data_IF_407940812824
#
_entry.id   IF_407940812824
#
_cell.length_a   1.000
_cell.length_b   1.000
_cell.length_c   1.000
_cell.angle_alpha   90.00
_cell.angle_beta   90.00
_cell.angle_gamma   90.00
#
_symmetry.space_group_name_H-M   'P 1'
#
loop_
_entity.id
_entity.type
_entity.pdbx_description
1 polymer ?
#
# COMPACT_ATOMS: atom_id res chain seq x y z
N UNK A 1 -2.52 13.21 16.18
CA UNK A 1 -1.97 12.91 14.82
C UNK A 1 -0.73 14.02 15.06
N UNK A 2 -1.21 15.05 15.31
CA UNK A 2 -0.30 16.75 15.01
C UNK A 2 1.27 16.80 15.69
N UNK A 3 0.56 16.26 17.07
CA UNK A 3 2.54 16.07 17.72
C UNK A 3 3.52 14.95 17.25
N UNK A 4 2.96 13.65 16.62
CA UNK A 4 3.63 12.90 15.90
C UNK A 4 4.71 13.00 15.11
N UNK A 5 3.76 14.23 13.98
CA UNK A 5 4.51 14.74 12.56
C UNK A 5 4.95 15.77 12.84
N UNK A 6 5.06 16.78 13.89
CA UNK A 6 6.01 17.79 14.40
C UNK A 6 7.73 16.76 14.85
N UNK A 7 7.02 15.84 15.27
CA UNK A 7 7.88 14.58 16.22
C UNK A 7 9.06 14.32 14.84
N UNK A 8 8.67 13.60 14.06
CA UNK A 8 8.98 13.30 12.81
C UNK A 8 9.72 14.44 11.70
N UNK A 9 8.99 15.54 11.44
CA UNK A 9 9.59 16.23 10.74
C UNK A 9 11.10 17.42 11.63
N UNK A 10 10.71 17.01 12.86
CA UNK A 10 12.11 17.35 13.87
C UNK A 10 12.96 16.61 13.41
N UNK A 11 13.00 15.38 13.19
CA UNK A 11 14.09 14.24 12.82
C UNK A 11 14.83 14.84 11.49
N UNK A 12 14.45 15.24 10.75
CA UNK A 12 15.34 15.74 9.84
C UNK A 12 16.07 17.09 9.88
N UNK A 13 17.05 16.19 9.68
CA UNK A 13 18.18 17.83 9.61
C UNK A 13 18.99 18.24 8.59
N UNK A 14 19.36 19.55 8.31
CA UNK A 14 20.01 19.40 7.07
C UNK A 14 20.19 17.95 5.78
N UNK A 15 18.66 18.06 5.27
CA UNK A 15 18.32 17.16 4.42
C UNK A 15 18.66 15.68 5.00
N UNK A 16 19.22 14.97 6.14
CA UNK A 16 19.28 14.19 6.52
C UNK A 16 18.67 13.57 7.83
N UNK A 17 18.36 12.35 7.51
CA UNK A 17 17.46 11.38 9.06
C UNK A 17 17.88 11.37 9.86
N UNK A 18 17.53 11.99 11.08
CA UNK A 18 18.41 12.12 12.70
C UNK A 18 19.70 12.68 12.53
N UNK A 19 20.06 13.48 11.40
CA UNK A 19 20.80 14.59 11.07
C UNK A 19 22.44 13.31 10.65
N UNK A 20 22.20 11.91 10.33
CA UNK A 20 23.23 11.05 10.14
C UNK A 20 23.77 11.47 8.43
N UNK A 21 24.73 11.30 8.13
CA UNK A 21 25.53 11.44 7.12
C UNK A 21 25.28 10.19 5.82
N UNK A 22 24.84 9.13 6.34
CA UNK A 22 24.61 8.31 5.59
C UNK A 22 23.11 7.55 5.14
N UNK A 23 22.33 8.72 6.15
CA UNK A 23 20.90 8.61 5.95
C UNK A 23 20.02 10.10 5.37
N UNK A 24 21.04 10.23 3.74
CA UNK A 24 20.39 11.13 3.23
C UNK A 24 19.12 11.60 2.78
N UNK A 25 18.26 12.06 2.41
CA UNK A 25 16.97 12.26 2.01
C UNK A 25 16.95 13.22 0.71
N UNK A 26 15.85 12.11 -0.02
CA UNK A 26 16.57 12.49 -1.31
C UNK A 26 15.18 14.03 -2.01
N UNK A 27 15.53 14.43 -2.70
CA UNK A 27 15.15 16.28 -2.83
C UNK A 27 13.05 15.98 -3.29
N UNK A 28 12.77 14.86 -3.65
CA UNK A 28 11.19 14.52 -4.26
C UNK A 28 10.91 14.25 -2.95
N UNK A 29 11.59 13.32 -2.12
CA UNK A 29 10.86 12.74 -0.93
C UNK A 29 11.01 14.21 0.42
N UNK A 30 12.31 15.10 0.07
CA UNK A 30 12.03 16.47 0.64
C UNK A 30 10.82 17.35 0.38
N UNK A 31 10.52 17.58 -0.75
CA UNK A 31 8.97 18.19 -1.52
C UNK A 31 7.90 17.78 -0.96
N UNK A 32 7.57 16.58 -0.79
CA UNK A 32 6.40 15.73 -0.86
C UNK A 32 6.42 16.10 1.13
N UNK A 33 7.42 15.96 1.81
CA UNK A 33 7.25 16.87 3.14
C UNK A 33 7.17 18.02 3.30
N UNK A 34 7.31 18.93 2.69
CA UNK A 34 7.04 20.27 2.30
C UNK A 34 5.56 20.42 1.95
N UNK A 35 4.85 19.30 1.36
CA UNK A 35 3.40 19.52 0.41
C UNK A 35 3.56 19.63 -0.79
N UNK A 36 4.49 19.71 -1.43
CA UNK A 36 4.56 20.19 -2.75
C UNK A 36 4.15 18.73 -3.33
N UNK A 37 3.41 17.91 -3.94
CA UNK A 37 3.11 17.27 -4.26
C UNK A 37 2.56 17.25 -5.83
N UNK A 38 2.16 18.52 -6.75
CA UNK A 38 1.71 18.76 -7.73
C UNK A 38 2.92 18.21 -8.47
N UNK A 39 4.08 18.57 -8.28
CA UNK A 39 5.39 18.31 -9.03
C UNK A 39 6.72 17.08 -8.83
N UNK A 40 5.78 16.01 -8.41
CA UNK A 40 6.41 14.86 -7.54
C UNK A 40 6.68 13.82 -9.19
N UNK A 41 7.36 13.49 -9.52
CA UNK A 41 7.56 13.01 -10.65
C UNK A 41 6.82 11.59 -10.78
N UNK A 42 6.74 10.70 -9.72
CA UNK A 42 6.23 9.73 -9.09
C UNK A 42 4.46 9.58 -9.73
N UNK A 43 4.33 10.74 -8.93
CA UNK A 43 2.58 11.17 -9.40
C UNK A 43 2.12 11.93 -10.39
N UNK A 44 3.23 12.55 -11.43
CA UNK A 44 2.84 13.07 -12.59
C UNK A 44 2.74 11.54 -13.54
N UNK A 45 3.71 10.64 -13.57
CA UNK A 45 3.93 9.52 -13.87
C UNK A 45 2.52 8.64 -14.39
N UNK A 46 1.97 8.80 -12.76
CA UNK A 46 0.49 8.26 -12.84
C UNK A 46 -0.77 8.61 -13.28
N UNK A 47 -0.42 10.18 -12.79
CA UNK A 47 -1.77 10.93 -13.15
C UNK A 47 -2.11 10.86 -15.07
N UNK A 48 -0.68 11.30 -15.56
CA UNK A 48 -0.58 10.98 -17.05
C UNK A 48 -0.61 9.55 -17.59
N UNK A 49 -0.16 8.63 -17.10
CA UNK A 49 -0.19 7.10 -17.52
C UNK A 49 -2.33 6.87 -17.32
N UNK A 50 -2.93 6.99 -16.65
CA UNK A 50 -3.95 6.60 -15.60
C UNK A 50 -5.04 7.70 -16.67
N UNK A 51 -4.92 8.68 -17.30
CA UNK A 51 -5.41 9.51 -17.97
C UNK A 51 -5.71 9.08 -19.10
N UNK A 52 -3.87 8.47 -19.80
CA UNK A 52 -4.03 7.97 -20.89
C UNK A 52 -4.42 6.61 -21.40
N UNK A 53 -5.24 5.77 -20.45
CA UNK A 53 -6.01 4.50 -20.72
C UNK A 53 -7.63 5.27 -20.43
N UNK A 54 -7.86 6.02 -20.01
CA UNK A 54 -9.03 6.92 -19.40
C UNK A 54 -9.80 6.04 -18.17
N UNK A 55 -9.13 5.98 -17.47
CA UNK A 55 -9.46 5.61 -16.07
C UNK A 55 -9.81 6.58 -15.12
N UNK A 56 -10.98 7.59 -15.93
CA UNK A 56 -11.59 8.69 -14.66
C UNK A 56 -11.71 8.43 -12.93
N UNK A 57 -11.82 7.59 -12.69
CA UNK A 57 -11.88 7.13 -11.03
C UNK A 57 -10.49 7.47 -10.96
N UNK A 58 -9.37 6.84 -11.34
CA UNK A 58 -8.52 6.58 -10.81
C UNK A 58 -7.83 8.01 -10.73
N UNK A 59 -7.79 9.32 -12.11
CA UNK A 59 -7.03 10.05 -11.86
C UNK A 59 -8.11 11.34 -11.08
N UNK A 60 -9.33 11.30 -10.71
CA UNK A 60 -10.04 11.78 -9.82
C UNK A 60 -9.27 11.76 -8.02
N UNK A 61 -9.22 9.97 -8.06
CA UNK A 61 -8.82 9.81 -6.73
C UNK A 61 -7.33 10.60 -6.62
N UNK A 62 -6.39 10.61 -7.66
CA UNK A 62 -4.80 11.28 -7.97
C UNK A 62 -5.38 12.66 -7.64
N UNK A 63 -5.91 13.52 -8.22
CA UNK A 63 -6.56 14.74 -7.86
C UNK A 63 -6.91 14.93 -6.62
N UNK A 64 -7.66 14.48 -5.46
CA UNK A 64 -8.27 14.17 -4.43
C UNK A 64 -7.17 14.06 -3.59
N UNK A 65 -5.94 13.12 -4.09
CA UNK A 65 -4.75 12.51 -3.01
C UNK A 65 -4.07 13.94 -3.10
N UNK A 66 -3.89 14.69 -3.90
CA UNK A 66 -2.99 15.97 -3.91
C UNK A 66 -3.80 17.32 -3.79
N UNK A 67 -5.24 17.12 -3.23
CA UNK A 67 -5.76 18.03 -2.50
C UNK A 67 -5.60 17.87 -1.01
N UNK A 68 -5.62 16.46 -0.52
CA UNK A 68 -5.35 16.52 0.63
C UNK A 68 -3.98 16.63 1.03
N UNK A 69 -3.44 17.38 1.33
CA UNK A 69 -1.86 18.07 1.91
C UNK A 69 -1.70 17.14 3.06
N UNK A 70 -2.34 17.30 3.79
CA UNK A 70 -2.27 16.48 4.87
C UNK A 70 -1.72 15.10 5.01
N UNK A 71 -2.59 14.79 4.05
CA UNK A 71 -1.96 13.28 3.79
C UNK A 71 -1.09 12.79 3.30
N UNK A 72 -0.60 13.67 2.41
CA UNK A 72 0.43 13.84 1.80
C UNK A 72 1.93 13.81 2.61
N UNK A 73 2.12 15.06 3.25
CA UNK A 73 2.99 15.12 4.28
C UNK A 73 2.83 13.94 5.20
N UNK A 74 2.07 13.33 5.79
CA UNK A 74 1.62 12.45 6.53
C UNK A 74 2.49 11.22 6.19
N UNK A 75 2.11 10.80 4.87
CA UNK A 75 2.88 9.52 4.13
C UNK A 75 3.93 9.43 4.23
N UNK A 76 4.36 10.76 3.77
CA UNK A 76 6.14 11.16 3.04
C UNK A 76 6.65 11.16 4.52
N UNK A 77 6.68 11.76 5.59
CA UNK A 77 6.95 11.15 6.96
C UNK A 77 7.18 10.40 8.07
N UNK A 78 6.10 9.20 7.49
CA UNK A 78 5.81 8.14 7.72
C UNK A 78 6.88 7.07 6.79
N UNK A 79 6.88 7.41 5.52
CA UNK A 79 7.61 6.51 4.79
C UNK A 79 8.94 6.56 5.23
N UNK A 80 10.01 8.02 5.59
CA UNK A 80 11.10 8.25 6.18
C UNK A 80 11.57 7.57 7.64
N UNK A 81 10.47 7.10 7.87
CA UNK A 81 10.67 6.45 9.28
C UNK A 81 10.07 5.06 9.18
N UNK A 82 9.46 4.65 8.44
CA UNK A 82 9.00 3.45 8.17
C UNK A 82 10.88 2.77 7.21
N UNK A 83 11.46 3.47 6.08
CA UNK A 83 12.58 3.22 5.85
C UNK A 83 13.55 3.33 6.57
N UNK A 84 13.59 4.54 7.78
CA UNK A 84 14.29 4.23 8.69
C UNK A 84 14.59 2.51 9.47
N UNK A 85 12.73 2.77 10.18
CA UNK A 85 12.97 1.22 11.09
C UNK A 85 12.99 -0.27 10.47
N UNK A 86 13.13 -0.05 9.06
CA UNK A 86 13.50 -1.21 8.25
C UNK A 86 14.91 -1.65 8.03
N UNK A 87 15.53 -0.17 8.04
CA UNK A 87 17.05 -0.25 8.02
C UNK A 87 17.62 -0.85 9.60
N UNK A 88 16.83 -0.36 10.70
CA UNK A 88 17.24 -0.66 11.92
C UNK A 88 16.94 -2.07 12.01
N UNK A 89 16.10 -2.63 11.67
CA UNK A 89 15.40 -4.21 11.48
C UNK A 89 16.39 -4.69 10.69
N UNK A 90 16.89 -4.62 9.56
CA UNK A 90 18.40 -5.42 8.49
C UNK A 90 19.05 -5.71 9.19
N UNK A 91 19.95 -4.25 9.90
CA UNK A 91 20.75 -4.34 10.88
C UNK A 91 20.66 -5.23 12.22
N UNK A 92 19.49 -5.53 12.54
CA UNK A 92 19.58 -6.03 13.76
C UNK A 92 19.97 -7.61 14.34
N UNK A 93 20.63 -8.06 15.19
CA UNK A 93 21.32 -9.23 15.38
C UNK A 93 20.44 -9.77 16.58
N UNK A 94 19.62 -9.35 17.13
CA UNK A 94 18.54 -9.48 18.10
C UNK A 94 17.65 -10.84 17.31
N UNK A 95 17.54 -10.48 15.85
CA UNK A 95 16.24 -11.57 15.42
C UNK A 95 16.73 -11.82 13.96
N UNK A 96 16.33 -13.00 13.70
CA UNK A 96 16.30 -12.95 12.08
C UNK A 96 15.05 -12.28 11.79
N UNK A 97 14.96 -11.37 10.91
CA UNK A 97 13.71 -10.20 10.55
C UNK A 97 12.81 -11.04 10.20
N UNK A 98 12.88 -11.51 9.14
CA UNK A 98 11.79 -12.69 8.13
C UNK A 98 10.96 -13.73 9.28
N UNK A 99 11.86 -14.55 9.64
CA UNK A 99 11.02 -15.39 11.32
C UNK A 99 10.68 -14.68 12.10
N UNK A 100 10.78 -13.46 12.91
CA UNK A 100 10.00 -12.33 13.56
C UNK A 100 9.37 -11.74 12.94
N UNK A 101 8.71 -11.43 11.97
CA UNK A 101 8.21 -10.89 11.07
C UNK A 101 6.59 -11.58 11.04
N UNK A 102 7.04 -12.63 11.02
CA UNK A 102 5.96 -14.15 10.48
C UNK A 102 5.60 -14.14 11.98
N UNK A 103 6.29 -14.29 13.30
CA UNK A 103 5.28 -14.45 14.38
C UNK A 103 4.41 -13.45 15.07
N UNK A 104 5.11 -12.59 14.69
CA UNK A 104 3.64 -11.15 14.89
C UNK A 104 2.95 -11.55 13.91
N UNK A 105 2.71 -12.12 12.41
CA UNK A 105 1.60 -12.16 11.93
C UNK A 105 0.81 -13.39 12.90
N UNK A 106 1.60 -14.50 12.78
CA UNK A 106 1.11 -15.06 13.88
C UNK A 106 -0.07 -14.97 14.88
N UNK A 107 0.94 -14.20 15.70
CA UNK A 107 0.10 -13.33 16.62
C UNK A 107 -1.28 -12.42 16.67
N UNK A 108 -1.07 -12.09 15.57
CA UNK A 108 -1.99 -10.49 15.13
C UNK A 108 -3.51 -11.99 14.59
N UNK A 109 -3.03 -12.87 14.23
CA UNK A 109 -4.34 -13.49 13.46
C UNK A 109 -5.36 -13.46 14.69
N UNK A 110 -4.95 -13.60 15.87
CA UNK A 110 -5.50 -13.88 17.28
C UNK A 110 -6.04 -12.68 17.48
N UNK A 111 -5.90 -11.57 17.30
CA UNK A 111 -5.68 -9.58 17.48
C UNK A 111 -7.46 -9.69 16.58
N UNK A 112 -8.72 -8.99 17.61
CA UNK A 112 -9.49 -8.54 16.27
C UNK A 112 -9.49 -7.08 16.08
N UNK A 113 -9.92 -6.91 14.86
CA UNK A 113 -9.17 -5.48 14.32
C UNK A 113 -10.85 -4.63 14.36
N UNK A 114 -10.68 -3.19 13.92
CA UNK A 114 -11.31 -2.77 13.75
C UNK A 114 -12.49 -3.01 12.20
N UNK A 115 -13.67 -3.34 12.31
CA UNK A 115 -14.48 -3.90 11.29
C UNK A 115 -14.71 -2.52 10.44
N UNK A 116 -14.73 -0.93 10.97
CA UNK A 116 -15.09 -0.16 10.27
C UNK A 116 -13.20 0.15 9.37
N UNK A 117 -12.38 -0.10 9.59
CA UNK A 117 -11.26 -0.22 8.99
C UNK A 117 -11.34 -1.34 7.68
N UNK A 118 -11.27 -2.36 8.30
CA UNK A 118 -11.56 -3.72 7.44
C UNK A 118 -12.31 -3.46 5.97
N UNK A 119 -13.84 -2.51 6.33
CA UNK A 119 -14.79 -2.81 5.82
C UNK A 119 -14.33 -1.18 4.53
N UNK A 120 -13.44 -0.22 5.10
CA UNK A 120 -13.31 1.04 4.07
C UNK A 120 -11.87 0.24 3.08
N UNK A 121 -11.19 -0.97 3.70
CA UNK A 121 -10.18 -1.05 2.49
C UNK A 121 -11.12 -2.21 1.50
N UNK A 122 -11.97 -2.68 2.06
CA UNK A 122 -12.87 -3.70 0.55
C UNK A 122 -13.56 -2.84 0.13
N UNK A 123 -14.10 -1.80 0.53
CA UNK A 123 -14.44 -0.97 -0.25
C UNK A 123 -13.94 -0.21 -1.57
N UNK A 124 -12.87 0.51 -0.71
CA UNK A 124 -11.60 0.92 -1.87
C UNK A 124 -11.05 0.05 -2.77
N UNK A 125 -10.88 -1.78 -2.58
CA UNK A 125 -10.43 -2.94 -3.50
C UNK A 125 -11.50 -2.94 -4.18
N UNK A 126 -13.09 -3.14 -4.03
CA UNK A 126 -13.58 -3.86 -4.61
C UNK A 126 -14.52 -2.77 -5.45
N UNK A 127 -14.25 -1.63 -5.41
CA UNK A 127 -15.63 -0.46 -5.83
C UNK A 127 -14.80 0.86 -6.20
N UNK A 128 -14.04 1.19 -4.54
CA UNK A 128 -13.66 2.86 -5.31
C UNK A 128 -12.81 3.17 -5.88
N UNK A 129 -12.01 1.84 -6.01
CA UNK A 129 -10.94 1.54 -7.05
C UNK A 129 -11.43 0.57 -8.29
N UNK A 130 -12.20 -0.76 -7.99
CA UNK A 130 -12.72 -1.33 -8.51
C UNK A 130 -11.20 -2.05 -9.29
N UNK A 131 -10.64 -2.74 -8.44
CA UNK A 131 -9.35 -2.78 -9.11
C UNK A 131 -9.32 -4.24 -10.01
N UNK A 132 -10.23 -4.94 -9.50
CA UNK A 132 -10.41 -6.33 -10.24
C UNK A 132 -10.89 -5.43 -11.99
N UNK A 133 -11.39 -5.08 -12.57
CA UNK A 133 -11.85 -4.54 -13.68
C UNK A 133 -10.15 -3.00 -14.09
N UNK A 134 -10.19 -2.44 -13.13
CA UNK A 134 -9.01 -1.41 -13.27
C UNK A 134 -7.69 -2.70 -13.85
N UNK A 135 -7.58 -3.42 -13.22
CA UNK A 135 -6.55 -4.51 -13.61
C UNK A 135 -6.08 -5.02 -14.93
N UNK A 136 -7.62 -4.93 -15.59
CA UNK A 136 -7.64 -5.41 -17.14
C UNK A 136 -6.64 -4.11 -17.86
N UNK A 137 -6.59 -3.14 -17.35
CA UNK A 137 -6.05 -2.22 -17.98
C UNK A 137 -4.54 -2.20 -17.59
N UNK A 138 -4.01 -2.45 -16.75
CA UNK A 138 -2.56 -2.78 -16.05
C UNK A 138 -1.75 -2.65 -16.95
N UNK A 139 -1.63 -3.25 -17.80
CA UNK A 139 -0.22 -3.44 -18.53
C UNK A 139 0.02 -2.43 -19.99
N UNK A 140 -1.38 -1.35 -20.28
CA UNK A 140 -1.53 -0.61 -20.86
C UNK A 140 -1.31 0.63 -19.85
N UNK A 141 -1.37 0.66 -18.44
CA UNK A 141 -0.82 1.90 -17.62
C UNK A 141 1.05 1.45 -17.57
N UNK A 142 1.10 0.21 -17.22
CA UNK A 142 2.68 0.37 -17.44
C UNK A 142 3.38 0.35 -18.53
N UNK A 143 2.83 0.22 -19.75
CA UNK A 143 3.51 0.92 -20.74
C UNK A 143 3.82 2.61 -20.67
N UNK A 144 3.14 3.59 -20.38
CA UNK A 144 2.69 4.42 -20.56
C UNK A 144 3.51 5.30 -19.34
N UNK A 145 3.49 4.74 -18.35
CA UNK A 145 4.24 4.62 -17.06
C UNK A 145 6.31 4.54 -17.46
N UNK A 146 6.80 3.47 -18.54
CA UNK A 146 7.72 3.41 -18.73
C UNK A 146 8.79 2.60 -17.79
N UNK A 147 10.18 2.55 -18.20
CA UNK A 147 11.17 1.96 -17.40
C UNK A 147 11.70 3.16 -16.93
N UNK A 148 11.16 2.74 -15.03
CA UNK A 148 12.17 4.25 -14.02
C UNK A 148 12.95 3.30 -13.74
N UNK A 149 13.22 2.04 -13.47
CA UNK A 149 15.12 1.55 -12.86
C UNK A 149 16.05 2.01 -13.31
N UNK A 150 16.22 3.01 -14.26
CA UNK A 150 17.48 3.61 -14.60
C UNK A 150 17.53 4.75 -13.71
N UNK A 151 16.47 5.65 -13.58
CA UNK A 151 16.60 6.96 -12.52
C UNK A 151 16.91 6.30 -11.16
N UNK A 152 16.22 5.49 -10.66
CA UNK A 152 16.32 4.69 -9.49
C UNK A 152 18.00 3.74 -9.27
N UNK A 153 18.49 3.28 -10.29
CA UNK A 153 19.47 2.80 -10.31
C UNK A 153 21.03 4.29 -9.97
N UNK A 154 20.75 5.07 -10.79
CA UNK A 154 21.46 6.33 -10.58
C UNK A 154 21.08 7.12 -9.14
N UNK A 155 20.25 7.22 -8.62
CA UNK A 155 20.15 7.48 -7.21
C UNK A 155 20.27 6.48 -5.96
N UNK A 156 20.61 5.66 -6.18
CA UNK A 156 21.50 4.40 -5.79
C UNK A 156 22.95 4.42 -5.82
N UNK A 157 23.27 4.42 -6.93
CA UNK A 157 24.71 4.75 -7.30
C UNK A 157 25.33 6.09 -7.01
N UNK A 158 24.33 7.05 -6.82
CA UNK A 158 24.89 8.36 -6.50
C UNK A 158 25.44 8.28 -4.73
N UNK A 159 24.49 7.23 -4.32
CA UNK A 159 24.97 7.29 -2.69
C UNK A 159 25.97 6.48 -2.37
N UNK A 160 26.18 5.43 -3.30
CA UNK A 160 27.27 4.33 -2.99
C UNK A 160 28.36 5.35 -3.31
N UNK A 161 28.25 6.28 -4.20
CA UNK A 161 29.70 7.02 -4.48
C UNK A 161 29.53 8.19 -3.56
N UNK A 162 29.11 8.58 -2.71
CA UNK A 162 29.03 9.68 -1.44
C UNK A 162 29.88 8.50 -0.40
N UNK A 163 29.09 7.32 0.15
CA UNK A 163 29.31 6.66 1.59
C UNK A 163 29.50 5.63 0.96
N UNK A 164 29.76 5.03 -0.43
CA UNK A 164 30.32 3.49 0.03
C UNK A 164 31.58 2.74 -0.05
N UNK A 165 32.46 2.49 -0.56
CA UNK A 165 33.84 1.73 -0.24
C UNK A 165 34.65 2.33 -0.38
N UNK A 166 35.11 3.72 -1.32
CA UNK A 166 36.33 4.24 -1.16
C UNK A 166 36.15 5.43 -0.49
N UNK A 167 34.76 5.71 -0.04
CA UNK A 167 34.37 6.75 1.25
C UNK A 167 34.97 6.29 2.27
N UNK A 168 34.63 4.99 2.37
CA UNK A 168 34.71 3.83 3.99
C UNK A 168 36.11 3.83 4.01
N UNK A 169 36.74 3.49 2.78
CA UNK A 169 38.12 3.43 2.82
C UNK A 169 38.80 4.42 3.26
N UNK A 170 39.02 5.86 2.37
CA UNK A 170 39.15 7.04 2.70
C UNK A 170 38.96 7.48 4.53
N UNK A 171 37.72 7.19 5.20
CA UNK A 171 37.70 7.59 6.14
C UNK A 171 38.77 6.30 6.81
N UNK A 172 38.63 5.33 6.71
CA UNK A 172 39.57 4.64 7.96
C UNK A 172 41.15 5.33 7.29
N UNK A 173 41.98 5.75 6.24
CA UNK A 173 43.01 6.17 5.86
C UNK A 173 43.51 7.12 6.79
N UNK A 174 42.56 8.32 6.62
CA UNK A 174 42.40 9.96 7.67
C UNK A 174 42.68 9.27 9.07
N UNK A 175 41.36 8.37 9.54
CA UNK A 175 41.31 8.44 11.35
C UNK A 175 42.83 7.69 11.66
N UNK A 176 42.92 6.81 10.51
CA UNK A 176 44.50 5.86 10.72
C UNK A 176 45.66 6.84 11.19
N UNK A 177 45.87 8.00 10.51
CA UNK A 177 46.37 8.81 10.39
C UNK A 177 46.51 9.52 11.81
N UNK A 178 45.05 9.78 11.95
CA UNK A 178 45.03 10.91 13.34
C UNK A 178 45.27 10.15 14.90
N UNK A 179 45.05 8.48 14.56
CA UNK A 179 45.60 7.60 15.65
C UNK A 179 47.23 7.89 15.86
N UNK A 180 47.87 8.00 14.79
CA UNK A 180 49.30 8.14 14.40
C UNK A 180 50.19 9.33 15.43
N UNK A 181 49.58 10.41 15.03
CA UNK A 181 49.52 11.51 15.45
C UNK A 181 48.74 12.13 16.91
N UNK A 182 48.10 11.36 17.71
CA UNK A 182 47.36 11.35 18.74
C UNK A 182 47.97 11.07 20.11
N UNK A 183 48.65 11.60 20.90
CA UNK A 183 48.95 11.38 22.44
C UNK A 183 48.28 10.72 23.39
N UNK A 184 47.10 11.24 23.53
CA UNK A 184 45.97 10.72 24.08
C UNK A 184 45.80 9.27 23.83
N UNK A 185 45.87 8.46 25.06
CA UNK A 185 45.28 7.12 24.97
C UNK A 185 43.78 6.90 24.79
N UNK A 186 43.45 7.63 25.54
CA UNK A 186 41.96 7.68 25.81
C UNK A 186 41.39 8.13 24.68
N UNK A 187 41.71 8.99 23.53
CA UNK A 187 41.00 9.47 22.36
C UNK A 187 42.23 8.68 21.48
N UNK A 188 42.79 8.20 21.19
CA UNK A 188 43.56 6.72 20.53
C UNK A 188 42.67 5.54 20.77
N UNK A 189 42.51 5.18 21.40
CA UNK A 189 41.06 3.70 22.22
C UNK A 189 40.19 4.44 20.77
N UNK A 190 39.53 5.51 21.16
CA UNK A 190 38.09 5.96 20.46
C UNK A 190 38.06 5.59 19.20
N UNK A 191 39.28 6.26 18.56
CA UNK A 191 39.91 6.57 17.27
C UNK A 191 40.11 4.82 16.86
N UNK A 192 40.34 4.34 17.11
CA UNK A 192 40.72 2.89 16.68
C UNK A 192 39.45 2.03 16.62
N UNK A 193 38.47 1.86 17.91
CA UNK A 193 37.58 1.70 17.88
C UNK A 193 36.46 1.68 16.99
N UNK A 194 36.92 3.06 15.93
CA UNK A 194 36.08 3.61 14.94
C UNK A 194 36.56 2.88 13.81
N UNK A 195 37.98 2.83 13.58
CA UNK A 195 38.76 2.45 12.60
C UNK A 195 37.89 0.82 12.60
N UNK A 196 38.03 0.34 13.68
CA UNK A 196 37.36 -1.27 13.61
C UNK A 196 35.89 -1.42 13.17
N UNK A 197 35.14 -0.74 13.46
CA UNK A 197 33.84 -0.56 13.23
C UNK A 197 33.60 -0.30 11.85
N UNK A 198 34.28 0.50 11.13
CA UNK A 198 34.80 0.77 9.90
C UNK A 198 34.87 -0.57 8.61
N UNK A 199 36.02 -1.06 8.91
CA UNK A 199 36.53 -2.73 8.53
C UNK A 199 36.01 -3.37 8.58
N UNK A 200 34.83 -3.37 9.86
CA UNK A 200 33.69 -4.53 9.97
C UNK A 200 32.48 -4.29 8.95
N UNK A 201 32.29 -2.84 8.59
CA UNK A 201 31.67 -2.65 8.01
C UNK A 201 32.07 -3.02 6.38
N UNK A 202 32.94 -2.83 5.91
CA UNK A 202 33.56 -3.09 5.00
C UNK A 202 33.40 -4.75 4.64
N UNK A 203 34.05 -5.34 5.19
CA UNK A 203 33.66 -6.53 5.62
C UNK A 203 32.24 -6.94 5.56
N UNK A 204 31.14 -6.47 5.65
CA UNK A 204 29.76 -6.86 5.26
C UNK A 204 28.87 -6.35 4.47
N UNK A 205 30.24 -5.30 3.14
CA UNK A 205 29.75 -5.21 1.81
C UNK A 205 29.81 -5.96 1.20
N UNK A 206 28.82 -6.58 0.56
CA UNK A 206 28.84 -7.29 -0.71
C UNK A 206 28.75 -6.39 -2.09
N UNK A 207 29.14 -7.57 -3.16
CA UNK A 207 29.45 -7.52 -4.31
C UNK A 207 27.78 -6.41 -4.95
N UNK A 208 28.08 -5.24 -5.77
CA UNK A 208 26.73 -5.59 -6.69
C UNK A 208 26.04 -6.02 -7.07
N UNK A 209 25.10 -6.83 -7.62
CA UNK A 209 24.75 -8.32 -8.79
C UNK A 209 23.77 -7.21 -9.32
N UNK A 210 23.70 -8.15 -10.69
CA UNK A 210 22.49 -7.81 -11.26
C UNK A 210 21.10 -8.30 -10.78
N UNK A 211 20.07 -7.03 -10.78
CA UNK A 211 18.63 -7.22 -10.64
C UNK A 211 18.19 -8.16 -11.50
N UNK A 212 17.48 -9.30 -11.47
CA UNK A 212 16.03 -9.61 -12.65
C UNK A 212 15.45 -9.12 -13.25
N UNK A 213 14.98 -8.75 -14.17
CA UNK A 213 14.51 -7.71 -14.38
C UNK A 213 13.11 -8.32 -15.07
N UNK A 214 12.64 -9.43 -14.74
CA UNK A 214 11.35 -9.70 -14.86
C UNK A 214 10.26 -8.78 -13.92
N UNK A 215 9.07 -7.92 -14.28
CA UNK A 215 8.33 -7.05 -14.23
C UNK A 215 7.52 -7.68 -13.23
N UNK A 216 6.85 -7.53 -12.04
CA UNK A 216 6.31 -7.88 -11.26
C UNK A 216 4.93 -8.51 -11.78
N UNK A 217 3.85 -9.39 -11.58
CA UNK A 217 2.43 -10.13 -12.75
C UNK A 217 2.05 -10.73 -11.06
N UNK A 218 0.49 -9.80 -10.81
CA UNK A 218 -0.49 -10.47 -9.86
C UNK A 218 -1.02 -11.44 -10.95
N UNK A 219 -1.43 -12.55 -10.36
CA UNK A 219 -2.05 -13.66 -10.77
C UNK A 219 -3.37 -13.63 -10.53
N UNK A 220 -3.89 -13.21 -8.88
CA UNK A 220 -5.14 -13.51 -9.08
C UNK A 220 -6.03 -12.28 -8.46
N UNK A 221 -6.65 -11.61 -9.17
CA UNK A 221 -7.36 -9.97 -8.23
C UNK A 221 -8.81 -10.55 -8.87
N UNK A 222 -9.09 -10.80 -7.51
CA UNK A 222 -10.89 -11.11 -7.60
C UNK A 222 -11.22 -9.98 -6.67
N UNK A 223 -12.67 -10.32 -6.97
CA UNK A 223 -13.45 -9.50 -5.54
C UNK A 223 -13.08 -10.14 -4.47
N UNK A 224 -12.56 -9.56 -3.18
CA UNK A 224 -12.63 -9.90 -1.74
C UNK A 224 -14.22 -9.64 -1.24
N UNK A 225 -14.20 -11.15 -0.63
CA UNK A 225 -15.84 -11.11 0.67
C UNK A 225 -15.42 -10.10 1.52
N UNK A 226 -16.75 -10.16 2.23
CA UNK A 226 -16.64 -9.59 3.42
C UNK A 226 -16.57 -10.22 4.42
N UNK A 227 -15.69 -10.52 5.67
CA UNK A 227 -15.53 -11.18 6.62
C UNK A 227 -16.24 -10.81 7.58
N UNK A 228 -17.04 -11.47 8.47
CA UNK A 228 -17.57 -10.16 9.49
C UNK A 228 -17.10 -10.53 10.95
N UNK A 229 -15.64 -11.28 11.39
CA UNK A 229 -15.18 -11.16 12.20
C UNK A 229 -13.43 -11.02 11.69
N UNK A 230 -13.00 -9.73 11.17
CA UNK A 230 -11.86 -9.39 10.93
C UNK A 230 -10.72 -9.77 11.80
N UNK A 231 -9.83 -10.38 11.06
CA UNK A 231 -8.03 -10.23 12.41
C UNK A 231 -7.38 -8.98 11.96
N UNK A 232 -6.27 -8.35 12.82
CA UNK A 232 -5.50 -7.76 12.25
C UNK A 232 -4.51 -7.71 11.20
N UNK A 233 -4.26 -9.67 11.31
CA UNK A 233 -3.40 -9.62 10.13
C UNK A 233 -4.24 -10.43 9.07
N UNK A 234 -5.67 -10.20 8.86
CA UNK A 234 -6.45 -9.62 7.39
C UNK A 234 -6.44 -8.59 6.84
N UNK A 235 -6.35 -7.97 7.61
CA UNK A 235 -6.12 -5.82 7.46
C UNK A 235 -4.63 -5.87 6.73
N UNK A 236 -3.71 -6.44 7.67
CA UNK A 236 -2.19 -6.28 6.98
C UNK A 236 -2.22 -6.71 5.62
N UNK A 237 -2.99 -8.18 5.12
CA UNK A 237 -3.16 -8.64 4.00
C UNK A 237 -3.66 -8.37 2.90
N UNK A 238 -5.07 -7.29 3.40
CA UNK A 238 -5.21 -6.79 2.51
C UNK A 238 -4.52 -5.32 1.69
N UNK A 239 -4.11 -4.52 2.62
CA UNK A 239 -2.80 -3.22 2.64
C UNK A 239 -1.44 -4.14 2.10
N UNK A 240 -1.22 -5.09 1.88
CA UNK A 240 -0.46 -5.59 1.18
C UNK A 240 -0.93 -6.28 -0.31
N UNK A 241 -1.92 -6.49 -0.69
CA UNK A 241 -2.81 -6.73 -1.92
C UNK A 241 -2.72 -5.42 -2.47
N UNK A 242 -2.98 -4.33 -2.15
CA UNK A 242 -3.03 -2.94 -2.56
C UNK A 242 -2.28 -1.97 -2.67
N UNK A 243 -1.13 -2.62 -1.82
CA UNK A 243 0.78 -2.15 -1.89
C UNK A 243 1.28 -2.70 -3.18
N UNK A 244 0.75 -3.90 -3.17
CA UNK A 244 1.23 -4.67 -4.47
C UNK A 244 0.50 -4.44 -6.08
N UNK A 245 -0.47 -4.01 -5.93
CA UNK A 245 -1.25 -3.73 -7.03
C UNK A 245 -0.83 -2.32 -7.59
N UNK A 246 -0.87 -1.14 -6.71
CA UNK A 246 -0.24 -0.31 -6.83
C UNK A 246 1.50 -0.03 -7.28
N UNK A 247 2.18 -0.74 -6.61
CA UNK A 247 3.40 -1.00 -6.79
C UNK A 247 3.80 -1.32 -8.38
N UNK A 248 2.94 -2.46 -8.42
CA UNK A 248 2.93 -3.44 -10.16
C UNK A 248 3.03 -2.33 -11.28
N UNK A 249 2.33 -1.03 -11.14
CA UNK A 249 1.85 0.26 -11.75
C UNK A 249 3.46 0.75 -12.40
N UNK A 250 4.08 0.26 -11.67
CA UNK A 250 5.38 1.03 -11.76
C UNK A 250 6.73 0.18 -12.68
N UNK A 251 5.75 -1.20 -12.99
CA UNK A 251 7.06 -2.00 -13.66
C UNK A 251 8.06 -2.35 -12.90
N UNK A 252 8.01 -2.69 -11.60
CA UNK A 252 9.21 -2.63 -10.41
C UNK A 252 9.50 -4.73 -10.77
N UNK A 253 10.00 -5.08 -10.73
CA UNK A 253 10.74 -6.60 -10.58
C UNK A 253 10.11 -6.94 -9.55
N UNK A 254 9.85 -8.49 -9.58
CA UNK A 254 9.04 -9.17 -8.66
C UNK A 254 9.99 -8.77 -7.15
N UNK A 255 11.31 -9.40 -6.86
CA UNK A 255 11.87 -8.96 -5.61
C UNK A 255 11.40 -7.71 -4.80
N UNK A 256 11.76 -6.47 -5.72
CA UNK A 256 11.78 -5.40 -5.53
C UNK A 256 10.20 -4.73 -4.83
N UNK A 257 9.01 -5.61 -5.77
CA UNK A 257 7.59 -5.02 -5.02
C UNK A 257 7.25 -6.29 -3.37
N UNK A 258 8.01 -7.16 -3.99
CA UNK A 258 8.15 -8.18 -2.47
C UNK A 258 8.29 -7.70 -1.28
N UNK A 259 9.42 -6.54 -1.30
CA UNK A 259 9.92 -5.58 -0.42
C UNK A 259 9.15 -4.85 -0.09
N UNK A 260 9.02 -3.99 -1.13
CA UNK A 260 8.03 -2.49 -0.93
C UNK A 260 6.56 -2.54 -0.75
N UNK A 261 5.92 -3.60 -1.11
CA UNK A 261 4.59 -3.51 -0.56
C UNK A 261 4.37 -3.89 1.08
N UNK A 262 5.51 -4.41 1.93
CA UNK A 262 5.61 -4.49 3.29
C UNK A 262 5.95 -3.15 3.90
N UNK A 263 6.94 -2.18 3.12
CA UNK A 263 7.46 -1.01 3.10
C UNK A 263 6.10 0.04 3.08
N UNK A 264 5.80 -0.35 1.93
CA UNK A 264 3.91 0.82 1.79
C UNK A 264 2.93 0.30 3.37
N UNK A 265 2.62 -0.93 3.52
CA UNK A 265 1.86 -1.19 4.45
C UNK A 265 2.71 -0.91 5.58
N UNK A 266 3.75 -0.72 6.01
CA UNK A 266 4.44 -0.32 7.63
C UNK A 266 3.71 1.46 7.30
N UNK A 267 3.82 2.06 6.43
CA UNK A 267 3.58 3.75 6.33
C UNK A 267 2.18 3.54 6.45
N UNK A 268 1.16 2.87 6.20
CA UNK A 268 -0.70 2.92 5.63
C UNK A 268 -0.68 2.56 7.27
N UNK A 269 -0.67 1.31 7.87
CA UNK A 269 -0.63 0.82 9.04
C UNK A 269 -0.48 1.81 10.46
N UNK A 270 1.02 2.23 10.26
CA UNK A 270 1.35 3.46 11.14
C UNK A 270 0.23 5.10 11.14
N UNK A 271 -0.26 5.31 9.97
CA UNK A 271 -1.48 6.36 9.29
C UNK A 271 -2.19 5.85 10.57
N UNK A 272 -2.65 4.65 10.47
CA UNK A 272 -4.14 4.71 11.21
C UNK A 272 -4.02 3.61 12.07
N UNK A 273 -3.08 4.13 12.71
CA UNK A 273 -2.66 3.43 14.01
C UNK A 273 -2.93 1.96 14.28
N UNK A 274 -2.61 1.03 13.40
CA UNK A 274 -2.33 -0.18 13.42
C UNK A 274 -1.43 -1.31 13.67
N UNK A 275 -1.07 -2.04 14.72
CA UNK A 275 0.35 -3.24 15.44
C UNK A 275 0.37 -3.91 13.99
N UNK A 276 0.00 -3.50 12.96
CA UNK A 276 0.56 -4.40 11.93
C UNK A 276 2.23 -4.05 11.19
N UNK A 277 2.42 -2.35 11.52
CA UNK A 277 3.43 -2.31 11.16
C UNK A 277 4.88 -2.43 11.67
N UNK A 278 4.77 -2.78 12.59
CA UNK A 278 6.12 -3.98 13.24
C UNK A 278 5.94 -5.36 12.74
N UNK A 279 5.05 -6.02 11.89
CA UNK A 279 5.39 -7.25 11.75
C UNK A 279 5.75 -6.63 9.62
N UNK A 280 5.19 -5.46 9.28
CA UNK A 280 5.34 -5.51 7.81
C UNK A 280 7.25 -4.78 7.78
N UNK A 281 7.35 -3.99 8.67
CA UNK A 281 8.97 -3.67 9.00
C UNK A 281 9.74 -4.69 8.61
N UNK A 282 9.95 -5.63 9.77
CA UNK A 282 10.49 -7.09 9.86
C UNK A 282 10.46 -7.88 8.28
N UNK A 283 9.38 -8.34 7.88
CA UNK A 283 8.96 -8.64 6.71
C UNK A 283 9.86 -7.82 5.49
N UNK A 284 9.89 -6.80 4.73
CA UNK A 284 10.97 -5.80 4.57
C UNK A 284 12.39 -6.14 4.53
N UNK A 285 12.62 -6.21 5.84
CA UNK A 285 13.72 -6.45 5.89
C UNK A 285 14.37 -7.65 5.82
N UNK A 286 13.27 -8.62 6.17
CA UNK A 286 13.71 -10.22 5.76
C UNK A 286 14.05 -10.25 4.37
N UNK A 287 13.46 -9.76 3.24
CA UNK A 287 13.24 -9.71 2.29
C UNK A 287 14.15 -8.75 1.29
N UNK A 288 15.17 -8.15 2.40
CA UNK A 288 15.98 -7.17 1.93
C UNK A 288 17.36 -8.39 2.12
N UNK A 289 17.23 -9.01 3.18
CA UNK A 289 18.31 -10.07 3.60
C UNK A 289 18.33 -11.35 2.69
N UNK A 290 17.25 -11.51 2.48
CA UNK A 290 17.09 -13.00 1.03
C UNK A 290 17.19 -12.28 -0.39
N UNK A 291 17.29 -11.06 -0.30
CA UNK A 291 17.91 -10.29 -1.70
C UNK A 291 19.32 -9.65 -1.31
N UNK A 292 20.53 -9.72 -0.75
CA UNK A 292 21.83 -9.20 -0.76
C UNK A 292 22.15 -8.59 -2.32
N UNK A 293 21.80 -8.99 -3.40
CA UNK A 293 21.83 -8.11 -4.50
C UNK A 293 21.10 -6.73 -4.39
N UNK A 294 20.32 -6.22 -3.86
CA UNK A 294 19.64 -5.56 -4.15
C UNK A 294 20.28 -3.99 -2.62
N UNK A 295 21.30 -4.59 -2.65
CA UNK A 295 21.22 -3.74 -1.03
C UNK A 295 22.79 -3.29 -1.31
N UNK A 296 22.82 -1.89 -1.43
CA UNK A 296 23.78 -0.85 -1.85
C UNK A 296 25.03 -1.12 -0.89
N UNK A 297 25.70 -0.51 -1.03
CA UNK A 297 26.84 -0.79 -0.02
C UNK A 297 27.42 0.58 0.43
N UNK A 298 26.39 0.87 1.34
CA UNK A 298 26.46 2.28 2.16
C UNK A 298 26.29 2.43 3.58
N UNK A 299 27.45 3.12 4.32
CA UNK A 299 27.56 2.97 5.57
C UNK A 299 28.16 5.03 5.98
N UNK A 300 27.31 4.61 7.64
CA UNK A 300 28.41 5.75 7.77
C UNK A 300 29.86 6.10 8.15
N UNK A 301 30.26 7.20 7.83
CA UNK A 301 31.57 7.53 8.55
C UNK A 301 32.42 7.18 10.03
N UNK A 302 30.83 6.66 10.67
CA UNK A 302 31.51 6.64 12.07
C UNK A 302 31.42 4.99 12.61
N UNK A 303 31.63 4.40 10.97
CA UNK A 303 31.04 2.70 10.73
C UNK A 303 30.07 2.45 12.14
N UNK A 304 28.88 3.61 12.44
CA UNK A 304 28.19 3.14 13.64
C UNK A 304 27.13 2.09 12.80
N UNK A 305 26.46 2.68 11.61
CA UNK A 305 25.12 1.81 10.95
C UNK A 305 25.83 1.59 9.63
N UNK A 306 25.47 0.61 9.10
CA UNK A 306 25.35 0.31 8.11
C UNK A 306 23.95 0.85 7.17
N UNK A 307 23.74 1.44 6.21
CA UNK A 307 23.44 2.04 5.66
C UNK A 307 22.39 1.81 4.54
N UNK A 308 22.89 0.25 3.57
CA UNK A 308 22.48 -0.20 2.42
C UNK A 308 20.72 -0.20 1.94
N UNK A 309 20.38 -0.96 3.22
CA UNK A 309 18.51 -1.25 3.45
C UNK A 309 17.74 0.53 3.21
N UNK A 310 18.47 1.16 3.74
CA UNK A 310 18.22 2.73 3.78
C UNK A 310 18.19 3.42 2.63
N UNK A 311 19.59 3.30 2.16
CA UNK A 311 19.55 3.58 0.21
C UNK A 311 18.97 3.37 -0.60
N UNK A 312 18.89 1.95 -0.53
CA UNK A 312 18.01 1.13 -1.34
C UNK A 312 16.36 1.55 -1.05
N UNK A 313 16.00 1.97 0.16
CA UNK A 313 14.42 2.45 0.04
C UNK A 313 14.60 3.80 0.39
N UNK A 314 15.50 4.52 0.36
CA UNK A 314 15.55 6.12 -0.32
C UNK A 314 15.47 6.16 -1.47
N UNK A 315 16.14 5.59 -2.36
CA UNK A 315 15.72 5.68 -3.85
C UNK A 315 14.18 5.30 -4.17
N UNK A 316 13.58 4.17 -3.47
CA UNK A 316 12.08 4.27 -3.86
C UNK A 316 11.03 4.86 -2.96
N UNK A 317 11.56 5.65 -2.14
CA UNK A 317 10.73 6.49 -1.43
C UNK A 317 9.90 7.36 -1.58
N UNK A 318 9.92 8.14 -3.25
CA UNK A 318 8.60 8.46 -3.12
C UNK A 318 7.85 8.02 -3.47
N UNK A 319 8.15 6.85 -4.69
CA UNK A 319 7.10 5.67 -5.03
C UNK A 319 6.30 5.19 -3.59
N UNK A 320 7.47 4.86 -2.70
CA UNK A 320 6.37 4.44 -2.00
C UNK A 320 5.70 5.08 -0.99
N UNK A 321 6.21 6.44 -0.44
CA UNK A 321 5.01 7.61 -0.33
C UNK A 321 3.94 7.79 -1.13
N UNK A 322 4.18 7.61 -2.41
CA UNK A 322 2.99 8.19 -2.99
C UNK A 322 1.60 6.95 -3.44
N UNK A 323 2.48 5.63 -3.46
CA UNK A 323 1.18 4.80 -2.69
C UNK A 323 0.61 4.64 -1.94
N UNK A 324 1.37 5.41 -0.28
CA UNK A 324 0.74 5.18 1.09
C UNK A 324 -0.11 6.50 1.21
N UNK A 325 -0.11 7.55 -0.24
CA UNK A 325 -1.13 8.70 -0.31
C UNK A 325 -1.84 8.24 -0.88
N UNK A 326 -1.97 7.53 -1.98
CA UNK A 326 -3.25 6.66 -2.74
C UNK A 326 -4.18 5.51 -2.09
N UNK A 327 -3.34 5.04 -1.16
CA UNK A 327 -4.02 4.12 -0.27
C UNK A 327 -4.81 4.88 0.32
N UNK A 328 -4.31 5.81 1.26
CA UNK A 328 -4.98 6.46 2.50
C UNK A 328 -6.02 7.56 1.82
N UNK A 329 -5.68 7.87 0.29
CA UNK A 329 -6.91 8.77 -0.32
C UNK A 329 -8.39 7.61 0.01
N UNK A 330 -7.66 6.72 -0.88
CA UNK A 330 -9.06 5.57 -1.30
C UNK A 330 -9.57 5.61 0.17
N UNK A 331 -8.91 5.02 0.81
CA UNK A 331 -10.01 4.32 2.74
C UNK A 331 -10.18 5.86 2.98
N UNK A 332 -10.43 6.92 2.96
CA UNK A 332 -10.89 8.19 3.18
C UNK A 332 -11.68 8.39 2.60
N UNK A 333 -11.91 8.34 1.26
CA UNK A 333 -12.89 8.36 0.15
C UNK A 333 -14.22 7.09 0.25
N UNK A 334 -14.01 5.71 0.46
CA UNK A 334 -14.56 5.10 0.83
C UNK A 334 -16.00 5.24 1.70
N UNK A 335 -14.85 6.09 2.76
CA UNK A 335 -16.13 6.20 4.24
C UNK A 335 -17.16 7.41 3.74
N UNK A 336 -17.09 8.09 3.04
CA UNK A 336 -18.31 8.73 2.08
C UNK A 336 -19.70 8.22 1.14
N UNK A 337 -19.00 7.49 0.74
CA UNK A 337 -19.79 6.66 -0.10
C UNK A 337 -21.01 5.77 0.23
N UNK A 338 -22.11 6.65 0.74
CA UNK A 338 -23.47 6.28 1.28
C UNK A 338 -23.74 5.19 0.04
N UNK A 339 -24.62 3.82 0.36
CA UNK A 339 -24.99 3.04 -0.41
C UNK A 339 -26.36 3.03 -0.93
N UNK A 340 -26.67 3.79 0.31
CA UNK A 340 -28.33 3.79 -0.12
C UNK A 340 -29.16 3.14 1.28
N UNK A 341 -30.66 3.04 1.36
CA UNK A 341 -31.05 2.49 2.09
C UNK A 341 -32.57 1.30 1.67
N UNK A 342 -32.24 1.41 0.19
CA UNK A 342 -33.26 0.27 -0.10
C UNK A 342 -32.68 -0.87 -0.99
N UNK A 343 -32.80 -2.04 -0.70
CA UNK A 343 -32.15 -2.73 -0.98
C UNK A 343 -33.49 -3.88 -1.65
N UNK A 344 -33.18 -4.49 -2.75
CA UNK A 344 -33.69 -5.83 -3.76
C UNK A 344 -32.26 -6.09 -4.42
N UNK A 345 -33.58 -8.11 -4.10
CA UNK A 345 -32.66 -8.95 -4.39
C UNK A 345 -33.97 -9.81 -5.63
N UNK A 346 -33.17 -9.49 -6.88
CA UNK A 346 -33.78 -10.25 -7.95
C UNK A 346 -33.64 -11.59 -8.35
N UNK A 347 -34.14 -12.61 -8.10
CA UNK A 347 -33.89 -13.94 -8.73
C UNK A 347 -34.73 -14.39 -9.34
N UNK A 348 -33.99 -14.49 -11.02
CA UNK A 348 -34.33 -14.85 -12.57
C UNK A 348 -34.37 -16.36 -12.82
N UNK A 349 -35.61 -17.14 -13.26
CA UNK A 349 -35.47 -18.10 -13.94
C UNK A 349 -36.02 -17.93 -15.65
N UNK A 350 -35.20 -18.57 -16.63
CA UNK A 350 -36.26 -18.65 -18.31
C UNK A 350 -37.35 -19.21 -17.74
N UNK A 351 -38.35 -17.94 -18.46
CA UNK A 351 -39.38 -19.02 -18.91
C UNK A 351 -40.18 -18.62 -18.00
N UNK A 352 -39.82 -17.91 -16.49
CA UNK A 352 -40.78 -17.82 -14.74
C UNK A 352 -41.04 -16.39 -14.69
N UNK A 353 -41.68 -15.94 -13.65
CA UNK A 353 -41.77 -14.40 -13.07
C UNK A 353 -40.25 -14.21 -12.37
N UNK A 354 -39.92 -13.12 -12.15
CA UNK A 354 -39.11 -13.03 -11.15
C UNK A 354 -39.36 -13.11 -9.35
N UNK A 355 -38.63 -13.96 -8.50
CA UNK A 355 -39.02 -13.57 -7.34
C UNK A 355 -38.19 -12.49 -7.22
N UNK A 356 -38.56 -11.97 -5.77
CA UNK A 356 -38.10 -10.39 -5.47
C UNK A 356 -37.87 -10.21 -3.66
N UNK A 357 -36.89 -10.25 -3.12
CA UNK A 357 -37.07 -9.92 -1.68
C UNK A 357 -36.72 -8.34 -1.63
N UNK A 358 -36.94 -7.34 -0.78
CA UNK A 358 -36.68 -6.01 -0.56
C UNK A 358 -36.42 -5.82 0.44
N UNK A 359 -35.72 -4.96 1.21
CA UNK A 359 -35.68 -4.35 2.74
C UNK A 359 -35.05 -2.52 2.68
N UNK A 360 -36.13 -2.43 2.80
CA UNK A 360 -34.70 -1.05 4.20
C UNK A 360 -34.39 -1.06 5.45
N UNK A 361 -33.04 -0.68 4.75
CA UNK A 361 -31.78 -0.71 6.45
C UNK A 361 -32.28 0.55 6.75
N UNK A 362 -32.04 1.09 7.97
CA UNK A 362 -31.78 2.39 8.44
C UNK A 362 -30.84 2.23 9.48
N UNK A 363 -29.77 3.28 9.22
CA UNK A 363 -28.44 3.38 9.88
C UNK A 363 -27.75 2.33 9.67
N UNK A 364 -28.12 1.72 9.18
CA UNK A 364 -26.87 0.81 8.40
C UNK A 364 -25.41 1.23 8.03
N UNK A 365 -24.31 0.89 8.30
CA UNK A 365 -23.02 1.35 7.64
C UNK A 365 -23.00 0.34 6.43
N UNK A 366 -22.70 0.88 5.69
CA UNK A 366 -21.87 0.15 4.35
C UNK A 366 -21.72 -1.49 4.56
N UNK A 367 -20.97 -1.66 5.34
CA UNK A 367 -20.62 -3.31 6.00
C UNK A 367 -21.86 -4.10 6.18
N UNK A 368 -22.67 -3.34 7.40
CA UNK A 368 -23.88 -3.84 7.54
C UNK A 368 -25.11 -4.18 6.61
N UNK A 369 -25.28 -3.12 5.25
CA UNK A 369 -25.56 -3.25 3.98
C UNK A 369 -25.28 -4.59 3.59
N UNK A 370 -23.91 -4.70 3.20
CA UNK A 370 -23.19 -5.57 2.02
C UNK A 370 -23.85 -7.27 3.02
N UNK A 371 -23.34 -7.15 4.36
CA UNK A 371 -23.39 -8.34 4.96
C UNK A 371 -25.20 -8.88 4.72
N UNK A 372 -25.91 -7.79 5.16
CA UNK A 372 -27.39 -8.04 4.83
C UNK A 372 -27.96 -8.10 3.37
N UNK A 373 -27.09 -7.82 2.61
CA UNK A 373 -27.55 -8.21 0.80
C UNK A 373 -27.67 -9.85 0.58
N UNK A 374 -26.49 -10.36 1.41
CA UNK A 374 -26.15 -11.48 1.27
C UNK A 374 -26.72 -12.33 2.00
N UNK A 375 -27.49 -12.01 3.24
CA UNK A 375 -28.55 -12.88 4.03
C UNK A 375 -29.39 -12.44 3.58
N UNK A 376 -29.92 -11.24 2.88
CA UNK A 376 -31.67 -11.41 2.03
C UNK A 376 -31.52 -12.32 1.05
N UNK A 377 -30.00 -12.18 0.15
CA UNK A 377 -30.27 -13.15 -0.78
C UNK A 377 -30.40 -14.27 -0.49
N UNK A 378 -29.53 -15.32 0.92
CA UNK A 378 -29.98 -16.72 1.31
C UNK A 378 -31.49 -16.68 1.59
N UNK A 379 -32.12 -15.65 2.72
CA UNK A 379 -33.49 -15.90 3.18
C UNK A 379 -34.07 -16.44 2.19
N UNK A 380 -33.81 -15.65 0.56
CA UNK A 380 -34.76 -15.49 -0.43
C UNK A 380 -34.59 -17.43 -1.07
N UNK A 381 -33.40 -17.49 -1.04
CA UNK A 381 -33.34 -18.55 -1.73
C UNK A 381 -33.05 -19.70 -0.73
N UNK A 382 -33.55 -19.98 0.81
CA UNK A 382 -33.92 -20.79 1.21
C UNK A 382 -35.42 -20.64 1.27
N UNK A 383 -36.42 -19.36 1.12
CA UNK A 383 -37.59 -19.47 1.70
C UNK A 383 -38.37 -20.33 -0.10
N UNK A 384 -37.74 -19.72 -1.01
CA UNK A 384 -38.37 -20.22 -2.56
C UNK A 384 -37.74 -21.86 -2.48
N UNK A 385 -36.81 -21.88 -2.13
CA UNK A 385 -36.33 -23.08 -2.70
C UNK A 385 -35.58 -23.54 -3.94
N UNK A 386 -35.77 -22.14 -4.46
CA UNK A 386 -35.29 -22.42 -6.17
C UNK A 386 -33.88 -21.79 -5.96
N UNK A 387 -33.23 -22.40 -7.36
CA UNK A 387 -32.04 -22.04 -8.00
C UNK A 387 -31.96 -21.19 -8.67
N UNK A 388 -31.23 -19.90 -9.35
CA UNK A 388 -31.49 -18.78 -10.00
C UNK A 388 -30.69 -18.82 -11.29
N UNK A 389 -30.94 -18.58 -12.38
CA UNK A 389 -29.78 -18.72 -13.24
C UNK A 389 -28.80 -17.24 -13.43
N UNK A 390 -29.63 -16.37 -13.25
CA UNK A 390 -29.46 -14.92 -12.87
C UNK A 390 -29.97 -14.42 -11.27
N UNK A 391 -29.14 -13.99 -10.37
CA UNK A 391 -29.57 -13.28 -8.60
C UNK A 391 -28.97 -12.35 -8.58
N UNK A 392 -29.25 -11.09 -8.66
CA UNK A 392 -28.89 -9.67 -8.63
C UNK A 392 -29.36 -9.03 -7.13
N UNK A 393 -28.20 -7.91 -6.60
CA UNK A 393 -28.88 -7.09 -5.78
C UNK A 393 -28.68 -5.54 -6.13
N UNK A 394 -29.92 -5.00 -5.61
CA UNK A 394 -29.70 -3.43 -6.20
C UNK A 394 -29.83 -3.01 -5.01
N UNK A 395 -29.04 -1.57 -4.83
CA UNK A 395 -29.06 -0.61 -3.65
C UNK A 395 -29.24 0.48 -4.07
N UNK A 396 -31.10 1.23 -3.57
CA UNK A 396 -31.13 2.43 -4.25
C UNK A 396 -30.70 3.43 -3.26
N UNK A 397 -30.17 4.84 -3.55
CA UNK A 397 -30.22 5.94 -2.75
C UNK A 397 -31.60 6.58 -2.58
N UNK A 398 -31.81 7.87 -1.78
CA UNK A 398 -32.77 8.50 -1.21
C UNK A 398 -33.50 8.70 -2.27
N UNK A 399 -33.22 8.86 -3.71
CA UNK A 399 -33.20 9.45 -4.47
C UNK A 399 -34.32 7.93 -5.69
N UNK A 400 -34.20 7.28 -4.80
CA UNK A 400 -34.64 6.23 -5.57
C UNK A 400 -33.50 5.18 -6.77
N UNK A 401 -32.18 5.72 -6.97
CA UNK A 401 -31.41 5.89 -8.33
C UNK A 401 -30.80 4.42 -7.68
N UNK A 402 -30.49 3.94 -8.66
CA UNK A 402 -29.44 2.33 -8.63
C UNK A 402 -28.19 3.45 -8.17
N UNK A 403 -27.29 2.92 -7.00
CA UNK A 403 -26.67 3.55 -6.62
C UNK A 403 -25.57 2.24 -6.53
N UNK A 404 -25.88 0.86 -6.32
CA UNK A 404 -25.19 -0.56 -6.74
C UNK A 404 -25.69 -1.47 -7.64
N UNK A 405 -25.75 -2.09 -8.13
CA UNK A 405 -25.75 -3.50 -8.43
C UNK A 405 -24.68 -4.23 -8.29
N UNK A 406 -25.36 -5.77 -7.79
CA UNK A 406 -24.29 -6.38 -7.31
C UNK A 406 -24.69 -7.73 -8.44
N UNK A 407 -24.29 -8.85 -9.03
CA UNK A 407 -24.30 -10.06 -9.88
C UNK A 407 -23.98 -11.08 -8.27
N UNK A 408 -25.11 -11.92 -7.76
CA UNK A 408 -25.14 -12.71 -6.77
C UNK A 408 -25.43 -14.25 -6.92
N UNK A 409 -24.69 -14.51 -8.62
CA UNK A 409 -24.67 -16.12 -8.90
C UNK A 409 -24.25 -16.42 -7.93
N UNK A 410 -22.57 -16.30 -7.79
CA UNK A 410 -21.94 -16.93 -6.66
C UNK A 410 -22.19 -15.93 -5.40
N UNK A 411 -22.68 -16.11 -4.44
CA UNK A 411 -22.80 -15.93 -2.87
C UNK A 411 -22.09 -15.46 -2.22
N UNK A 412 -20.55 -16.54 -2.84
CA UNK A 412 -19.24 -16.51 -1.82
C UNK A 412 -18.44 -15.24 -2.49
N UNK A 413 -18.64 -15.00 -4.03
CA UNK A 413 -18.08 -13.82 -4.98
C UNK A 413 -19.22 -13.29 -5.04
N UNK A 414 -19.93 -12.22 -4.63
CA UNK A 414 -21.02 -11.59 -5.47
C UNK A 414 -19.33 -10.04 -6.30
N UNK A 415 -20.40 -10.02 -7.35
CA UNK A 415 -19.60 -9.39 -8.17
C UNK A 415 -20.21 -7.96 -8.29
N UNK A 416 -19.75 -6.63 -8.36
CA UNK A 416 -20.49 -5.36 -8.65
C UNK A 416 -20.63 -5.19 -10.23
N UNK A 417 -21.89 -4.97 -10.82
CA UNK A 417 -22.08 -4.61 -12.36
C UNK A 417 -21.67 -3.21 -11.99
N UNK A 418 -20.73 -2.72 -13.01
CA UNK A 418 -20.22 -0.72 -13.02
C UNK A 418 -20.81 -0.74 -14.36
N UNK A 419 -21.27 -1.40 -15.47
CA UNK A 419 -21.52 -0.63 -16.40
C UNK A 419 -23.41 -0.35 -16.34
N UNK A 420 -22.92 1.30 -16.75
CA UNK A 420 -23.90 2.23 -16.21
C UNK A 420 -25.65 1.31 -17.35
N UNK A 421 -24.96 1.29 -18.67
CA UNK A 421 -26.25 0.38 -19.85
C UNK A 421 -26.75 -0.57 -18.89
N UNK A 422 -25.64 -1.51 -18.58
CA UNK A 422 -25.93 -3.13 -17.99
C UNK A 422 -27.11 -2.52 -17.00
N UNK A 423 -26.62 -1.69 -16.21
CA UNK A 423 -27.54 -1.58 -14.82
C UNK A 423 -29.21 -1.08 -15.16
N UNK A 424 -28.65 0.20 -15.81
CA UNK A 424 -29.88 0.78 -16.64
C UNK A 424 -30.57 -0.61 -17.20
N UNK A 425 -30.24 -1.15 -17.90
CA UNK A 425 -31.22 -2.51 -18.30
C UNK A 425 -32.30 -3.18 -17.78
N UNK A 426 -31.30 -3.96 -16.72
CA UNK A 426 -31.56 -5.02 -16.10
C UNK A 426 -32.54 -4.10 -15.18
N UNK A 427 -32.24 -3.29 -14.46
CA UNK A 427 -33.11 -2.31 -13.44
C UNK A 427 -34.48 -2.29 -14.40
N UNK A 428 -34.96 -1.36 -15.65
CA UNK A 428 -35.73 -0.83 -16.55
C UNK A 428 -36.39 -2.00 -16.87
N UNK A 429 -35.84 -3.50 -17.00
CA UNK A 429 -36.11 -4.58 -17.31
C UNK A 429 -37.17 -5.55 -16.29
N UNK A 430 -36.70 -4.43 -15.06
CA UNK A 430 -37.52 -5.01 -13.66
C UNK A 430 -38.47 -4.07 -13.24
N UNK A 431 -38.20 -2.50 -13.09
CA UNK A 431 -39.25 -1.79 -12.76
C UNK A 431 -40.50 -2.30 -13.06
N UNK A 432 -41.15 -2.14 -14.10
CA UNK A 432 -43.02 -2.66 -14.21
C UNK A 432 -43.44 -3.57 -13.48
N UNK A 433 -42.38 -4.49 -13.08
CA UNK A 433 -42.78 -5.31 -11.91
C UNK A 433 -43.03 -4.63 -10.47
N UNK A 434 -42.26 -3.65 -10.34
CA UNK A 434 -42.25 -2.89 -8.96
C UNK A 434 -43.23 -1.66 -9.02
N UNK A 435 -43.06 -1.46 -10.24
CA UNK A 435 -44.55 -0.49 -10.07
C UNK A 435 -45.80 -1.39 -9.68
N UNK A 436 -46.32 -2.64 -10.30
CA UNK A 436 -47.39 -3.35 -9.83
C UNK A 436 -47.85 -3.99 -8.66
N UNK A 437 -46.42 -3.15 -7.50
CA UNK A 437 -47.01 -3.77 -6.14
C UNK A 437 -47.03 -1.80 -5.50
N UNK A 438 -47.09 -0.68 -6.40
CA UNK A 438 -46.80 0.67 -5.31
C UNK A 438 -48.57 1.26 -5.94
N UNK A 439 -49.57 0.25 -6.19
CA UNK A 439 -50.94 0.49 -6.49
C UNK A 439 -51.68 -0.02 -5.23
N UNK A 440 -51.32 -0.29 -4.18
CA UNK A 440 -51.98 -0.82 -2.89
C UNK A 440 -51.01 0.03 -1.50
#
# INVERSE_FOLDING_TARGET
MRLTYNYLKSRIRNNKWLGKDSLLINSETLSLVKGQLDNIPAINLLKNAVSGVGLTLFSELIEEAIAITDIGVASSLLTLESCYAINRAFNSKTHNPNSYGNELLVRYSTIPSSQDLYQSILESWNETLNIPQAHAQVNEIRTQVGNIQPTINQKISSLESSFGENYITSQINQITSQINNTLNPKIKGRLRTQVSRLRRTLTEIGEPANIPNEPFNITNIDYIPPNLSPRTVDIINLFNQLASWFLSLFSFSEPVVNILKYAVSSVVCKAVNLVGAKACRYLAAGGLKAAPQLIPSVASSSGTLFSGAWAFLSAYAPYIAVVGILILAALKWSKETELGDFIYVLGMQPEREPDLAFARVTEFKEAQTRAYILQLANKMIDETRKNYDNLYAFVLDSDNQVNICLNLKNLSVPMPITDKTIITTIWESFKPFLDEFDED
#
